data_IF_754451010729
#
_entry.id   IF_754451010729
#
_cell.length_a   1.000
_cell.length_b   1.000
_cell.length_c   1.000
_cell.angle_alpha   90.00
_cell.angle_beta   90.00
_cell.angle_gamma   90.00
#
_symmetry.space_group_name_H-M   'P 1'
#
loop_
_entity.id
_entity.type
_entity.pdbx_description
1 polymer ?
#
# COMPACT_ATOMS: atom_id res chain seq x y z
N UNK A 1 14.00 -0.28 3.09
CA UNK A 1 13.69 -0.54 1.58
C UNK A 1 14.66 0.33 1.24
N UNK A 2 15.53 -0.63 -0.24
CA UNK A 2 16.58 -0.09 -0.92
C UNK A 2 16.31 1.63 -1.24
N UNK A 3 15.21 2.14 -1.43
CA UNK A 3 14.94 3.85 -1.76
C UNK A 3 15.10 4.64 -0.86
N UNK A 4 14.74 4.27 0.31
CA UNK A 4 15.14 5.32 2.16
C UNK A 4 16.28 5.56 1.43
N UNK A 5 17.70 5.18 0.83
CA UNK A 5 18.66 5.50 1.33
C UNK A 5 19.51 6.85 0.07
N UNK A 6 18.38 7.03 -0.84
CA UNK A 6 19.11 7.56 -2.16
C UNK A 6 18.04 9.11 -1.97
N UNK A 7 18.58 10.19 -2.44
CA UNK A 7 18.07 11.76 -2.66
C UNK A 7 16.88 11.43 -4.27
N UNK A 8 16.26 12.43 -4.07
CA UNK A 8 15.80 12.31 -5.22
C UNK A 8 16.71 12.69 -6.97
N UNK A 9 17.17 14.00 -6.80
CA UNK A 9 18.30 13.67 -7.53
C UNK A 9 19.32 12.32 -7.92
N UNK A 10 19.76 11.39 -7.16
CA UNK A 10 20.44 10.51 -6.97
C UNK A 10 19.35 9.29 -7.76
N UNK A 11 18.05 9.50 -7.55
CA UNK A 11 17.05 8.67 -8.11
C UNK A 11 16.90 9.25 -9.43
N UNK A 12 16.49 9.86 -10.27
CA UNK A 12 16.57 10.65 -11.41
C UNK A 12 17.93 10.28 -12.26
N UNK A 13 19.13 10.45 -11.26
CA UNK A 13 20.00 10.36 -12.28
C UNK A 13 20.29 8.36 -12.67
N UNK A 14 19.92 7.74 -11.50
CA UNK A 14 19.47 6.47 -11.61
C UNK A 14 18.98 5.89 -12.68
N UNK A 15 17.61 6.41 -12.84
CA UNK A 15 16.64 6.30 -13.86
C UNK A 15 16.86 6.63 -15.48
N UNK A 16 17.86 7.97 -15.25
CA UNK A 16 18.29 8.49 -16.52
C UNK A 16 19.14 7.41 -17.14
N UNK A 17 20.59 6.34 -16.30
CA UNK A 17 21.16 5.90 -16.34
C UNK A 17 21.13 4.74 -17.01
N UNK A 18 19.82 4.39 -15.72
CA UNK A 18 19.70 2.59 -16.02
C UNK A 18 18.28 2.03 -16.41
N UNK A 19 17.40 3.44 -16.92
CA UNK A 19 16.01 3.23 -17.27
C UNK A 19 15.29 2.73 -16.22
N UNK A 20 13.81 2.74 -16.85
CA UNK A 20 12.77 1.54 -15.79
C UNK A 20 13.35 0.52 -15.13
N UNK A 21 14.06 -0.23 -16.21
CA UNK A 21 14.03 -1.82 -15.89
C UNK A 21 15.16 -2.10 -15.73
N UNK A 22 16.20 -1.08 -14.53
CA UNK A 22 17.20 -1.72 -14.03
C UNK A 22 17.34 -2.91 -13.29
N UNK A 23 18.76 -3.70 -13.19
CA UNK A 23 18.74 -4.71 -12.20
C UNK A 23 18.11 -4.37 -10.52
N UNK A 24 18.17 -3.30 -10.29
CA UNK A 24 17.79 -2.86 -9.10
C UNK A 24 16.15 -2.75 -8.92
N UNK A 25 15.68 -2.60 -9.77
CA UNK A 25 14.35 -2.61 -9.68
C UNK A 25 13.85 -3.90 -10.44
N UNK A 26 14.63 -4.65 -11.04
CA UNK A 26 14.28 -6.03 -11.07
C UNK A 26 14.22 -6.55 -9.69
N UNK A 27 15.31 -6.33 -8.49
CA UNK A 27 15.15 -7.00 -7.84
C UNK A 27 14.24 -6.51 -6.48
N UNK A 28 13.82 -5.78 -6.63
CA UNK A 28 12.39 -4.81 -5.99
C UNK A 28 11.23 -5.92 -6.40
N UNK A 29 10.98 -5.97 -7.63
CA UNK A 29 9.87 -6.35 -8.27
C UNK A 29 10.19 -7.89 -7.86
N UNK A 30 10.78 -8.14 -7.84
CA UNK A 30 11.43 -10.11 -7.34
C UNK A 30 10.73 -10.24 -5.88
N UNK A 31 11.14 -9.36 -4.97
CA UNK A 31 11.15 -8.94 -3.57
C UNK A 31 9.62 -8.56 -3.37
N UNK A 32 9.15 -8.10 -4.24
CA UNK A 32 7.60 -7.79 -4.52
C UNK A 32 6.56 -8.30 -4.91
N UNK A 33 6.82 -9.59 -5.49
CA UNK A 33 6.58 -11.08 -5.48
C UNK A 33 6.41 -12.01 -4.66
N UNK A 34 7.53 -12.02 -4.45
CA UNK A 34 7.32 -12.94 -2.99
C UNK A 34 6.67 -12.74 -2.11
N UNK A 35 7.06 -11.13 -1.44
CA UNK A 35 5.93 -11.34 -0.62
C UNK A 35 4.42 -10.96 -1.02
N UNK A 36 4.19 -10.87 -2.07
CA UNK A 36 2.55 -10.93 -2.95
C UNK A 36 2.05 -12.28 -2.68
N UNK A 37 3.10 -13.43 -2.83
CA UNK A 37 2.74 -14.67 -2.33
C UNK A 37 2.83 -15.04 -1.23
N UNK A 38 3.54 -14.69 -0.13
CA UNK A 38 3.24 -14.77 1.06
C UNK A 38 2.32 -14.40 1.67
N UNK A 39 1.42 -13.32 1.22
CA UNK A 39 0.30 -13.00 1.84
C UNK A 39 -0.97 -13.80 0.63
N UNK A 40 -0.75 -13.77 -0.10
CA UNK A 40 -1.74 -14.65 -1.02
C UNK A 40 -2.10 -16.68 -0.60
N UNK A 41 -0.44 -16.46 0.03
CA UNK A 41 -0.85 -17.89 1.03
C UNK A 41 -1.45 -17.83 2.39
N UNK A 42 -1.15 -16.74 2.84
CA UNK A 42 -1.51 -16.56 4.64
C UNK A 42 -3.49 -15.89 4.07
N UNK A 43 -3.77 -15.65 3.04
CA UNK A 43 -5.74 -15.13 3.11
C UNK A 43 -6.05 -16.33 2.83
N UNK A 44 -5.66 -17.39 2.20
CA UNK A 44 -6.25 -18.83 1.76
C UNK A 44 -6.52 -19.27 3.32
N UNK A 45 -6.66 -18.86 4.32
CA UNK A 45 -7.23 -19.61 5.70
C UNK A 45 -5.95 -20.65 6.54
N UNK A 46 -4.61 -19.70 6.08
CA UNK A 46 -3.70 -20.81 6.75
C UNK A 46 -3.29 -19.59 8.51
N UNK A 47 -3.58 -20.41 9.16
CA UNK A 47 -2.57 -19.73 10.60
C UNK A 47 -1.34 -20.62 11.15
N UNK A 48 -0.33 -19.38 10.79
CA UNK A 48 0.45 -20.13 11.65
C UNK A 48 0.52 -20.59 12.89
N UNK A 49 1.62 -21.30 13.30
CA UNK A 49 2.04 -21.69 14.96
C UNK A 49 2.79 -20.48 15.32
N UNK A 50 3.41 -19.38 14.69
CA UNK A 50 3.78 -18.65 15.39
C UNK A 50 3.38 -17.20 15.12
N UNK A 51 2.63 -16.00 15.33
CA UNK A 51 1.74 -14.99 15.17
C UNK A 51 3.16 -13.78 14.90
N UNK A 52 3.33 -13.72 13.71
CA UNK A 52 4.45 -12.96 13.18
C UNK A 52 3.32 -11.67 12.55
N UNK A 53 4.33 -10.49 12.71
CA UNK A 53 3.41 -9.51 11.99
C UNK A 53 2.72 -9.21 10.61
N UNK A 54 3.28 -10.24 9.62
CA UNK A 54 2.74 -10.42 8.21
C UNK A 54 0.50 -10.64 8.47
N UNK A 55 1.22 -11.64 9.83
CA UNK A 55 -0.62 -12.87 10.16
C UNK A 55 -0.98 -11.47 10.75
N UNK A 56 -0.96 -10.44 11.46
CA UNK A 56 -1.61 -9.56 11.83
C UNK A 56 -2.04 -8.60 11.07
N UNK A 57 -1.68 -8.00 10.36
CA UNK A 57 -2.24 -7.29 8.98
C UNK A 57 -3.24 -7.82 8.43
N UNK A 58 -2.76 -8.78 7.68
CA UNK A 58 -4.15 -10.10 7.08
C UNK A 58 -5.20 -10.28 7.73
N UNK A 59 -4.83 -10.75 9.36
CA UNK A 59 -6.46 -10.84 10.11
C UNK A 59 -7.08 -9.57 10.48
N UNK A 60 -6.71 -8.36 10.50
CA UNK A 60 -7.15 -7.02 10.41
C UNK A 60 -7.91 -6.76 9.41
N UNK A 61 -7.39 -7.22 7.66
CA UNK A 61 -8.06 -7.29 6.55
C UNK A 61 -8.84 -8.11 7.18
N UNK A 62 -8.78 -9.52 7.36
CA UNK A 62 -10.09 -10.31 6.74
C UNK A 62 -11.09 -9.78 8.23
N UNK A 63 -10.76 -8.98 9.34
CA UNK A 63 -11.75 -8.44 10.02
C UNK A 63 -12.62 -7.75 9.73
N UNK A 64 -12.07 -6.37 8.72
CA UNK A 64 -12.75 -5.63 8.07
C UNK A 64 -13.61 -6.04 6.96
N UNK A 65 -12.86 -7.20 6.06
CA UNK A 65 -14.11 -7.76 5.13
C UNK A 65 -15.19 -8.22 6.06
N UNK A 66 -15.23 -8.91 7.05
CA UNK A 66 -16.40 -9.74 7.67
C UNK A 66 -17.28 -8.68 7.95
N UNK A 67 -16.80 -7.51 8.69
CA UNK A 67 -17.39 -6.21 9.04
C UNK A 67 -18.04 -5.70 7.81
N UNK A 68 -18.05 -5.61 6.50
CA UNK A 68 -17.92 -4.99 5.67
C UNK A 68 -19.31 -5.83 5.43
N UNK A 69 -18.93 -7.21 5.29
CA UNK A 69 -19.98 -8.25 4.64
C UNK A 69 -21.38 -7.79 5.86
N UNK A 70 -21.01 -7.58 6.79
CA UNK A 70 -22.10 -7.88 7.98
C UNK A 70 -23.04 -6.14 7.47
N UNK A 71 -22.39 -5.44 7.13
CA UNK A 71 -23.34 -4.22 6.46
C UNK A 71 -23.52 -3.90 5.32
N UNK A 72 -23.09 -4.35 4.59
CA UNK A 72 -23.38 -4.18 3.61
C UNK A 72 -24.68 -5.07 2.79
N UNK A 73 -25.62 -4.94 2.44
CA UNK A 73 -26.86 -5.85 1.92
C UNK A 73 -26.16 -6.43 0.67
N UNK A 74 -26.65 -7.69 0.71
CA UNK A 74 -26.15 -8.37 -0.64
C UNK A 74 -26.30 -8.11 -1.93
N UNK A 75 -25.46 -8.15 -2.78
CA UNK A 75 -25.78 -7.32 -4.35
C UNK A 75 -25.33 -6.12 -4.23
N UNK A 76 -23.98 -5.93 -3.71
CA UNK A 76 -23.26 -4.94 -4.20
C UNK A 76 -22.66 -4.83 -5.48
N UNK A 77 -23.25 -4.56 -7.04
CA UNK A 77 -22.92 -4.39 -7.94
C UNK A 77 -21.73 -3.75 -7.81
N UNK A 78 -20.55 -3.82 -8.34
CA UNK A 78 -19.07 -3.21 -7.96
C UNK A 78 -18.57 -3.43 -7.07
N UNK A 79 -19.10 -4.06 -6.01
CA UNK A 79 -17.79 -4.27 -4.85
C UNK A 79 -16.83 -4.99 -5.13
N UNK A 80 -16.48 -5.74 -6.43
CA UNK A 80 -14.83 -5.86 -6.80
C UNK A 80 -14.27 -4.56 -7.05
N UNK A 81 -14.33 -3.28 -7.19
CA UNK A 81 -13.48 -1.73 -7.13
C UNK A 81 -14.27 -1.23 -5.95
N UNK A 82 -14.70 -1.16 -5.60
CA UNK A 82 -15.22 -0.73 -4.38
C UNK A 82 -14.95 -1.16 -3.15
N UNK A 83 -14.70 -2.41 -2.50
CA UNK A 83 -14.23 -2.50 -1.17
C UNK A 83 -12.68 -2.74 -1.79
N UNK A 84 -12.09 -2.87 -2.50
CA UNK A 84 -10.45 -2.69 -2.29
C UNK A 84 -10.11 -0.93 -1.98
N UNK A 85 -10.64 -0.26 -2.33
CA UNK A 85 -10.86 1.29 -2.61
C UNK A 85 -11.06 1.79 -0.81
N UNK A 86 -12.34 1.18 -0.06
CA UNK A 86 -12.72 1.28 1.14
C UNK A 86 -11.53 0.51 1.96
N UNK A 87 -10.84 -0.26 1.79
CA UNK A 87 -10.21 -1.17 2.56
C UNK A 87 -8.63 -0.18 2.51
N UNK A 88 -8.44 0.14 1.25
CA UNK A 88 -7.24 1.35 1.18
C UNK A 88 -7.31 1.91 1.79
N UNK A 89 -8.56 2.88 2.05
CA UNK A 89 -8.78 4.19 2.52
C UNK A 89 -8.41 3.62 3.94
N UNK A 90 -9.09 2.92 4.76
CA UNK A 90 -9.18 2.24 5.98
C UNK A 90 -7.33 2.20 6.77
N UNK A 91 -6.48 1.19 5.73
CA UNK A 91 -5.52 0.87 6.07
C UNK A 91 -4.52 2.42 6.09
N UNK A 92 -5.03 3.46 5.12
CA UNK A 92 -3.77 4.61 4.80
C UNK A 92 -4.47 5.68 6.19
N UNK A 93 -4.96 5.45 7.18
CA UNK A 93 -5.76 6.45 8.42
C UNK A 93 -4.65 6.60 9.54
N UNK A 94 -4.31 7.76 9.86
CA UNK A 94 -3.15 7.91 10.64
C UNK A 94 -3.06 6.78 11.88
N UNK A 95 -4.50 6.58 12.56
CA UNK A 95 -4.49 5.72 13.64
C UNK A 95 -4.71 4.19 13.28
N UNK A 96 -4.27 3.97 11.93
CA UNK A 96 -4.10 2.15 11.65
C UNK A 96 -3.73 1.29 12.56
N UNK A 97 -2.68 1.97 12.70
CA UNK A 97 -1.98 1.27 14.19
C UNK A 97 -2.40 0.41 15.88
N UNK A 98 -3.42 1.72 15.95
CA UNK A 98 -4.15 1.65 17.23
C UNK A 98 -5.36 0.73 16.84
N UNK A 99 -5.93 0.91 15.86
CA UNK A 99 -6.97 0.45 14.90
C UNK A 99 -6.92 -0.87 15.13
N UNK A 100 -5.52 -1.45 14.79
CA UNK A 100 -4.95 -3.18 14.30
C UNK A 100 -5.27 -3.43 15.93
N UNK A 101 -4.60 -3.22 16.59
CA UNK A 101 -4.30 -3.48 17.79
C UNK A 101 -5.54 -3.62 18.79
N UNK A 102 -6.64 -2.24 18.57
CA UNK A 102 -7.63 -2.48 19.10
C UNK A 102 -8.76 -4.01 18.97
N UNK A 103 -8.57 -4.15 17.58
CA UNK A 103 -9.66 -5.26 16.56
C UNK A 103 -8.94 -6.56 16.50
N UNK A 104 -7.76 -6.54 16.70
CA UNK A 104 -7.42 -8.14 16.58
C UNK A 104 -6.10 -8.66 17.57
N UNK A 105 -5.79 -7.59 18.36
CA UNK A 105 -4.74 -7.68 19.06
C UNK A 105 -3.26 -7.62 18.83
N UNK A 106 -2.75 -7.46 19.39
CA UNK A 106 -0.96 -7.43 18.94
C UNK A 106 0.07 -8.17 20.20
N UNK A 107 0.97 -8.64 19.70
CA UNK A 107 1.87 -9.70 20.66
C UNK A 107 2.52 -8.13 21.53
N UNK A 108 2.63 -8.69 22.90
CA UNK A 108 3.84 -7.36 23.71
C UNK A 108 5.01 -7.49 23.37
N UNK A 109 5.13 -6.21 23.06
CA UNK A 109 6.63 -6.14 22.26
C UNK A 109 6.47 -5.87 20.96
N UNK A 110 5.53 -6.13 20.11
CA UNK A 110 5.62 -5.42 18.87
C UNK A 110 6.06 -3.83 18.90
N UNK A 111 7.11 -3.89 18.06
CA UNK A 111 7.45 -2.31 17.15
C UNK A 111 6.34 -1.71 16.31
N UNK A 112 5.86 0.07 16.70
CA UNK A 112 4.82 0.13 15.91
C UNK A 112 5.50 0.50 14.50
N UNK A 113 6.80 0.95 14.42
CA UNK A 113 7.27 1.05 12.96
C UNK A 113 7.81 -0.30 12.73
N UNK A 114 7.80 -1.28 13.31
CA UNK A 114 7.46 -3.17 12.66
C UNK A 114 6.24 -3.12 11.84
N UNK A 115 4.85 -3.42 12.55
CA UNK A 115 3.94 -3.35 12.34
C UNK A 115 3.25 -2.03 10.97
N UNK A 116 4.11 -0.60 10.77
CA UNK A 116 3.86 0.15 9.90
C UNK A 116 4.65 -0.55 8.71
N UNK A 117 5.71 -0.91 9.02
CA UNK A 117 6.57 -1.31 7.61
C UNK A 117 5.77 -2.53 7.12
N UNK A 118 4.90 -3.21 7.91
CA UNK A 118 4.04 -4.34 7.22
C UNK A 118 2.70 -4.55 6.42
N UNK A 119 2.26 -2.86 7.40
CA UNK A 119 1.13 -2.30 6.85
C UNK A 119 1.59 -1.95 4.88
N UNK A 120 2.61 -0.91 5.33
CA UNK A 120 2.95 -0.70 3.53
C UNK A 120 3.18 -1.66 3.09
N UNK A 121 3.95 -2.67 2.69
CA UNK A 121 4.21 -3.77 2.46
C UNK A 121 3.29 -4.40 1.81
N UNK A 122 2.02 -4.38 2.70
CA UNK A 122 0.41 -5.37 2.72
C UNK A 122 -0.14 -4.61 1.38
N UNK A 123 -0.23 -3.18 1.92
CA UNK A 123 -0.60 -2.29 0.66
C UNK A 123 -0.29 -1.85 -0.68
N UNK A 124 1.12 -2.57 -0.87
CA UNK A 124 1.93 -1.94 -2.04
C UNK A 124 1.64 -3.29 -2.75
N UNK A 125 1.56 -4.62 -1.97
CA UNK A 125 1.53 -5.60 -3.69
C UNK A 125 0.21 -6.55 -3.10
N UNK A 126 -0.82 -5.88 -2.22
CA UNK A 126 -1.90 -6.42 -2.33
C UNK A 126 -3.08 -5.21 -2.85
N UNK A 127 -3.21 -4.40 -2.16
CA UNK A 127 -4.34 -3.09 -1.76
C UNK A 127 -4.47 -1.97 -2.90
N UNK A 128 -3.01 -2.04 -3.78
CA UNK A 128 -2.51 -0.98 -4.92
C UNK A 128 -1.37 -1.39 -5.10
N UNK A 129 -1.11 -2.89 -5.76
CA UNK A 129 -0.24 -3.35 -6.36
C UNK A 129 0.41 -2.69 -7.97
N UNK A 130 -0.38 -1.87 -8.21
CA UNK A 130 0.11 -0.63 -9.19
C UNK A 130 0.80 0.54 -8.66
N UNK A 131 0.32 0.92 -7.86
CA UNK A 131 0.68 2.15 -6.86
C UNK A 131 0.16 2.80 -7.73
N UNK A 132 -0.91 3.18 -8.10
CA UNK A 132 -1.82 4.15 -8.62
C UNK A 132 -2.68 4.99 -8.02
N UNK A 133 -2.76 4.77 -6.77
CA UNK A 133 -3.45 5.48 -5.88
C UNK A 133 -2.36 6.00 -5.12
N UNK A 134 -1.22 5.29 -4.30
CA UNK A 134 0.38 6.29 -4.21
C UNK A 134 0.57 7.01 -5.04
N UNK A 135 0.92 6.92 -6.08
CA UNK A 135 1.60 8.24 -7.29
C UNK A 135 -0.24 9.36 -7.00
N UNK A 136 -1.22 9.27 -7.34
CA UNK A 136 -2.26 9.87 -7.13
C UNK A 136 -2.29 10.57 -5.95
N UNK A 137 -1.97 11.03 -4.90
CA UNK A 137 -2.14 11.05 -3.99
C UNK A 137 -0.63 12.28 -3.31
N UNK A 138 0.72 11.26 -4.75
CA UNK A 138 1.64 12.30 -4.86
C UNK A 138 1.33 13.54 -5.31
N UNK A 139 0.99 13.60 -6.37
CA UNK A 139 0.04 14.49 -7.45
C UNK A 139 -1.11 15.21 -6.99
N UNK A 140 -1.74 14.64 -5.95
CA UNK A 140 -2.70 15.58 -5.41
C UNK A 140 -2.21 16.21 -4.07
N UNK A 141 -0.85 16.28 -3.75
CA UNK A 141 -0.63 16.44 -2.60
C UNK A 141 0.49 17.39 -3.39
N UNK A 142 1.07 17.85 -4.17
CA UNK A 142 1.66 18.70 -4.72
C UNK A 142 1.11 19.88 -4.09
N UNK A 143 2.00 20.80 -3.97
CA UNK A 143 1.32 22.48 -3.89
C UNK A 143 1.69 22.76 -5.08
N UNK A 144 0.33 22.94 -5.62
CA UNK A 144 -0.48 23.46 -6.31
C UNK A 144 0.54 24.39 -7.63
N UNK A 145 1.48 23.59 -8.17
CA UNK A 145 2.46 24.85 -8.82
C UNK A 145 1.61 25.49 -9.42
N UNK A 146 1.22 26.83 -9.45
CA UNK A 146 0.47 27.92 -9.12
C UNK A 146 1.32 28.03 -11.15
N UNK A 147 0.67 27.69 -12.02
CA UNK A 147 0.73 27.97 -13.22
C UNK A 147 1.24 28.86 -13.48
N UNK A 148 2.05 29.19 -13.62
CA UNK A 148 3.35 29.86 -14.72
C UNK A 148 3.28 29.74 -15.98
N UNK A 149 1.77 29.04 -16.33
CA UNK A 149 2.33 29.25 -17.72
C UNK A 149 1.73 30.62 -18.10
N UNK A 150 2.68 31.70 -18.41
CA UNK A 150 2.03 32.33 -19.36
C UNK A 150 1.06 32.50 -20.45
N UNK A 151 -0.19 33.20 -19.72
CA UNK A 151 -1.07 33.12 -21.16
C UNK A 151 -0.74 34.28 -22.14
N UNK A 152 0.28 33.23 -23.31
CA UNK A 152 0.80 33.48 -24.41
C UNK A 152 0.76 32.62 -25.65
N UNK A 153 -0.21 32.44 -26.52
CA UNK A 153 -0.82 33.77 -27.09
C UNK A 153 -1.33 32.95 -28.31
N UNK A 154 -2.29 33.89 -29.32
CA UNK A 154 -3.52 33.84 -30.20
C UNK A 154 -3.60 32.29 -31.16
N UNK A 155 -4.71 32.07 -31.42
CA UNK A 155 -5.37 30.89 -31.91
C UNK A 155 -5.26 32.18 -33.55
N UNK A 156 -5.04 30.91 -34.41
CA UNK A 156 -4.43 32.00 -35.89
C UNK A 156 -3.74 32.48 -36.20
#
# INVERSE_FOLDING_TARGET
>A
MYLETYSMDELMELVEEKGYCSAEAVEILKEMEIAKREYDFLLRDFERKEVKTDQIVVDYYRYLLEELRRKLPYDAMGGQHTIPLLLLNEFRKPDIVEKIRNSVGCPPGLSELSLMREIQKFITVHLDPQGIILYMDVLGNQPRARNSYKQGGHMW
#
